data_IF_494508079502
#
_entry.id   IF_494508079502
#
_cell.length_a   1.000
_cell.length_b   1.000
_cell.length_c   1.000
_cell.angle_alpha   90.00
_cell.angle_beta   90.00
_cell.angle_gamma   90.00
#
_symmetry.space_group_name_H-M   'P 1'
#
loop_
_entity.id
_entity.type
_entity.pdbx_description
1 polymer ?
#
# COMPACT_ATOMS: atom_id res chain seq x y z
N UNK A 1 13.66 -2.75 7.18
CA UNK A 1 12.96 -3.30 6.37
C UNK A 1 11.82 -2.06 6.42
N UNK A 2 11.33 -2.34 7.72
CA UNK A 2 9.83 -1.36 8.26
C UNK A 2 9.90 0.06 7.85
N UNK A 3 11.07 0.77 8.20
CA UNK A 3 11.05 2.33 7.61
C UNK A 3 10.84 2.30 6.86
N UNK A 4 11.23 1.39 5.59
CA UNK A 4 11.27 1.50 3.98
C UNK A 4 9.53 1.65 3.34
N UNK A 5 9.64 0.43 4.42
CA UNK A 5 7.99 0.23 3.96
C UNK A 5 7.08 1.36 4.16
N UNK A 6 7.41 2.03 5.52
CA UNK A 6 6.23 2.95 6.32
C UNK A 6 6.56 4.32 4.90
N UNK A 7 7.66 4.97 4.89
CA UNK A 7 7.99 5.36 3.84
C UNK A 7 7.71 5.39 2.46
N UNK A 8 7.60 4.39 1.66
CA UNK A 8 6.69 3.67 0.68
C UNK A 8 5.12 4.20 0.91
N UNK A 9 5.05 3.79 2.36
CA UNK A 9 3.51 3.96 2.08
C UNK A 9 2.92 5.55 2.19
N UNK A 10 4.06 6.00 2.94
CA UNK A 10 3.48 7.45 2.91
C UNK A 10 3.53 8.37 1.64
N UNK A 11 4.85 7.75 0.88
CA UNK A 11 4.86 8.36 -0.41
C UNK A 11 3.50 8.22 -1.41
N UNK A 12 3.27 6.95 -1.44
CA UNK A 12 2.19 6.39 -2.54
C UNK A 12 0.33 7.19 -1.70
N UNK A 13 0.02 6.89 -0.28
CA UNK A 13 -0.94 7.79 -0.06
C UNK A 13 -1.06 9.12 0.07
N UNK A 14 0.24 9.88 -0.31
CA UNK A 14 0.40 11.24 -0.23
C UNK A 14 -0.16 11.61 -2.04
N UNK A 15 0.54 10.73 -3.15
CA UNK A 15 0.76 10.58 -4.17
C UNK A 15 -0.65 10.51 -4.97
N UNK A 16 -1.42 9.62 -4.11
CA UNK A 16 -2.66 8.94 -4.20
C UNK A 16 -3.73 9.67 -3.94
N UNK A 17 -3.33 10.69 -2.84
CA UNK A 17 -4.43 11.76 -2.16
C UNK A 17 -4.40 12.85 -3.33
N UNK A 18 -3.24 13.34 -4.06
CA UNK A 18 -2.90 14.47 -4.40
C UNK A 18 -3.25 14.18 -6.04
N UNK A 19 -3.02 12.69 -6.48
CA UNK A 19 -3.86 12.45 -8.15
C UNK A 19 -5.02 12.37 -8.20
N UNK A 20 -5.89 12.41 -7.24
CA UNK A 20 -7.46 12.40 -7.09
C UNK A 20 -7.78 13.26 -7.44
N UNK A 21 -8.84 13.32 -8.81
CA UNK A 21 -9.35 14.07 -9.27
C UNK A 21 -10.80 14.72 -8.06
N UNK A 22 -10.50 15.63 -8.18
CA UNK A 22 -11.71 16.91 -7.30
C UNK A 22 -13.05 16.22 -7.82
N UNK A 23 -13.59 15.16 -7.01
CA UNK A 23 -15.09 14.79 -7.73
C UNK A 23 -15.12 13.28 -7.52
N UNK A 24 -14.27 12.42 -7.50
CA UNK A 24 -14.06 10.84 -7.30
C UNK A 24 -14.79 10.75 -5.88
N UNK A 25 -15.41 10.21 -6.01
CA UNK A 25 -16.28 9.39 -5.05
C UNK A 25 -15.71 8.64 -3.63
N UNK A 26 -15.79 9.01 -2.29
CA UNK A 26 -14.94 8.79 -1.19
C UNK A 26 -14.89 6.92 -1.88
N UNK A 27 -13.71 6.35 -1.42
CA UNK A 27 -13.93 4.79 -1.70
C UNK A 27 -14.93 3.87 -1.11
N UNK A 28 -15.54 3.01 -1.59
CA UNK A 28 -16.20 2.64 -0.65
C UNK A 28 -16.18 2.01 0.60
N UNK A 29 -17.36 1.88 1.45
CA UNK A 29 -17.04 1.43 2.71
C UNK A 29 -16.71 0.29 3.02
N UNK A 30 -16.65 -0.41 2.29
CA UNK A 30 -16.50 -2.15 2.33
C UNK A 30 -14.84 -2.37 1.87
N UNK A 31 -14.24 -1.49 1.34
CA UNK A 31 -12.82 -1.94 0.74
C UNK A 31 -11.83 -1.91 2.22
N UNK A 32 -11.69 -3.32 3.19
CA UNK A 32 -10.86 -3.40 3.38
C UNK A 32 -9.56 -3.27 3.53
N UNK A 33 -8.74 -3.09 2.51
CA UNK A 33 -7.92 -2.40 2.34
C UNK A 33 -7.75 -1.17 1.24
N UNK A 34 -6.82 0.05 1.39
CA UNK A 34 -6.29 1.17 0.31
C UNK A 34 -5.69 0.42 -0.84
N UNK A 35 -5.99 1.72 -1.70
CA UNK A 35 -5.16 1.41 -2.93
C UNK A 35 -3.50 1.69 -2.72
N UNK A 36 -3.30 2.77 -1.65
CA UNK A 36 -1.79 2.79 -1.42
C UNK A 36 -1.38 1.61 -0.65
N UNK A 37 -2.06 1.03 0.49
CA UNK A 37 -1.79 -0.55 0.99
C UNK A 37 -1.40 -1.68 -0.09
N UNK A 38 -2.37 -1.41 -1.13
CA UNK A 38 -2.33 -2.31 -2.36
C UNK A 38 -0.87 -2.02 -2.88
N UNK A 39 -0.50 -0.97 -3.21
CA UNK A 39 0.69 -0.60 -4.36
C UNK A 39 1.54 -1.15 -3.27
N UNK A 40 1.64 -0.56 -1.67
CA UNK A 40 2.79 -0.64 -1.29
C UNK A 40 3.01 -2.13 -1.12
N UNK A 41 2.43 -3.06 -0.79
CA UNK A 41 2.45 -4.50 -0.97
C UNK A 41 3.37 -5.09 -2.00
N UNK A 42 2.50 -4.49 -3.38
CA UNK A 42 3.33 -4.83 -4.39
C UNK A 42 4.77 -4.47 -4.35
N UNK A 43 4.93 -3.23 -3.97
CA UNK A 43 6.35 -2.44 -4.29
C UNK A 43 7.48 -3.44 -3.28
N UNK A 44 6.60 -3.51 -1.90
CA UNK A 44 7.85 -4.31 -1.28
C UNK A 44 7.53 -5.80 -1.22
N UNK A 45 6.83 -6.74 -2.19
CA UNK A 45 6.63 -7.75 -3.18
C UNK A 45 8.05 -7.61 -3.68
N UNK A 46 7.85 -6.88 -4.84
CA UNK A 46 8.93 -6.22 -5.83
C UNK A 46 10.19 -6.15 -5.54
N UNK A 47 10.71 -5.40 -4.65
CA UNK A 47 11.60 -5.26 -3.86
C UNK A 47 12.68 -6.17 -2.93
N UNK A 48 11.51 -6.83 -2.27
CA UNK A 48 12.33 -7.42 -1.13
C UNK A 48 11.76 -8.78 -1.08
N UNK A 49 10.92 -9.07 -1.76
CA UNK A 49 10.80 -10.69 -2.11
C UNK A 49 10.36 -11.12 -3.06
N UNK A 50 11.28 -10.45 -4.27
CA UNK A 50 11.77 -11.03 -5.73
C UNK A 50 10.35 -11.34 -6.64
N UNK A 51 8.69 -10.79 -5.79
CA UNK A 51 7.80 -10.16 -6.66
C UNK A 51 6.98 -11.56 -5.85
N UNK A 52 6.99 -12.03 -5.02
CA UNK A 52 6.37 -13.00 -4.39
C UNK A 52 5.54 -12.15 -3.51
N UNK A 53 4.37 -11.74 -4.03
CA UNK A 53 2.88 -11.01 -3.46
C UNK A 53 2.58 -11.93 -1.77
N UNK A 54 2.38 -13.24 -1.52
CA UNK A 54 1.71 -13.89 -1.09
C UNK A 54 2.87 -13.61 0.68
N UNK A 55 4.10 -13.87 0.32
CA UNK A 55 4.66 -13.42 1.47
C UNK A 55 5.00 -12.23 1.76
N UNK A 56 4.69 -11.22 0.93
CA UNK A 56 5.09 -10.20 1.12
C UNK A 56 3.80 -9.27 1.76
N UNK A 57 2.03 -10.04 1.65
CA UNK A 57 1.21 -9.98 2.24
C UNK A 57 1.28 -10.44 3.49
N UNK A 58 1.61 -11.36 3.81
CA UNK A 58 1.74 -12.05 5.14
C UNK A 58 2.87 -10.21 6.09
N UNK A 59 4.02 -10.13 5.38
CA UNK A 59 4.71 -9.15 5.86
C UNK A 59 3.80 -8.54 6.06
N UNK A 60 3.07 -7.78 5.92
CA UNK A 60 2.16 -6.52 5.55
C UNK A 60 1.06 -6.68 6.81
N UNK A 61 0.62 -7.66 7.02
CA UNK A 61 -0.53 -8.31 7.73
C UNK A 61 0.05 -8.22 9.08
N UNK A 62 1.61 -8.83 9.24
CA UNK A 62 2.09 -8.43 10.34
C UNK A 62 2.83 -7.30 11.23
N UNK A 63 2.66 -6.02 10.02
CA UNK A 63 3.60 -5.15 10.22
C UNK A 63 2.36 -3.58 10.36
N UNK A 64 1.40 -4.12 9.49
CA UNK A 64 0.05 -3.00 9.91
C UNK A 64 -0.77 -4.12 10.36
N UNK A 65 -0.85 -3.28 11.59
CA UNK A 65 -1.91 -4.07 12.99
C UNK A 65 -2.67 -2.96 13.01
#
# INVERSE_FOLDING_TARGET
>A
MREQTVAMYCVLDDLLRFSRPTGTLPPASGRRLTDAQVLTTALVAARFFGGNLVVAKHYMEQHWG
#
